data_IF_891643763881
#
_entry.id   IF_891643763881
#
_cell.length_a   1.000
_cell.length_b   1.000
_cell.length_c   1.000
_cell.angle_alpha   90.00
_cell.angle_beta   90.00
_cell.angle_gamma   90.00
#
_symmetry.space_group_name_H-M   'P 1'
#
loop_
_entity.id
_entity.type
_entity.pdbx_description
1 polymer ?
#
# COMPACT_ATOMS: atom_id res chain seq x y z
N UNK A 1 -17.48 13.92 -11.22
CA UNK A 1 -17.58 12.81 -10.75
C UNK A 1 -16.31 11.79 -11.30
N UNK A 2 -15.76 12.38 -12.86
CA UNK A 2 -14.94 11.39 -13.67
C UNK A 2 -13.36 10.70 -12.98
N UNK A 3 -13.02 11.20 -12.36
CA UNK A 3 -12.15 10.24 -11.32
C UNK A 3 -12.67 9.11 -10.07
N UNK A 4 -14.05 9.40 -10.21
CA UNK A 4 -14.40 8.24 -9.15
C UNK A 4 -14.96 6.74 -10.44
N UNK A 5 -15.56 7.27 -11.27
CA UNK A 5 -15.53 6.40 -12.34
C UNK A 5 -14.25 5.74 -12.83
N UNK A 6 -13.25 6.92 -13.64
CA UNK A 6 -11.33 5.73 -13.66
C UNK A 6 -11.39 4.50 -12.78
N UNK A 7 -11.64 5.09 -11.43
CA UNK A 7 -11.47 4.78 -10.23
C UNK A 7 -12.04 3.37 -10.01
N UNK A 8 -13.08 3.16 -10.06
CA UNK A 8 -14.29 1.97 -10.44
C UNK A 8 -14.03 0.83 -10.95
N UNK A 9 -13.54 1.61 -12.65
CA UNK A 9 -13.43 0.70 -13.71
C UNK A 9 -11.90 0.03 -13.66
N UNK A 10 -11.20 0.85 -12.90
CA UNK A 10 -9.70 0.50 -12.68
C UNK A 10 -9.97 -0.84 -11.50
N UNK A 11 -10.80 -0.87 -10.38
CA UNK A 11 -11.01 -2.14 -9.28
C UNK A 11 -11.06 -2.65 -10.26
N UNK A 12 -12.31 -2.85 -11.69
CA UNK A 12 -13.09 -4.04 -12.07
C UNK A 12 -11.71 -4.68 -12.80
N UNK A 13 -10.86 -4.06 -13.52
CA UNK A 13 -9.55 -4.82 -13.84
C UNK A 13 -8.95 -5.44 -12.97
N UNK A 14 -8.45 -4.37 -11.60
CA UNK A 14 -7.47 -5.07 -10.79
C UNK A 14 -8.05 -6.50 -10.01
N UNK A 15 -9.06 -6.03 -9.65
CA UNK A 15 -9.64 -7.64 -9.04
C UNK A 15 -9.42 -8.83 -10.36
N UNK A 16 -9.74 -8.44 -11.38
CA UNK A 16 -9.47 -9.61 -12.70
C UNK A 16 -8.05 -10.04 -12.82
N UNK A 17 -6.89 -9.16 -12.34
CA UNK A 17 -5.53 -9.47 -12.30
C UNK A 17 -5.50 -9.75 -11.33
N UNK A 18 -4.96 -9.09 -9.96
CA UNK A 18 -4.54 -9.75 -8.64
C UNK A 18 -4.58 -11.62 -8.41
N UNK A 19 -5.48 -12.20 -9.33
CA UNK A 19 -5.39 -13.29 -9.07
C UNK A 19 -4.22 -14.39 -9.11
N UNK A 20 -3.44 -13.46 -10.18
CA UNK A 20 -2.08 -14.04 -11.17
C UNK A 20 -1.02 -13.21 -10.42
N UNK A 21 -0.51 -12.29 -10.86
CA UNK A 21 0.59 -11.00 -10.08
C UNK A 21 0.67 -10.19 -9.47
N UNK A 22 1.22 -10.18 -8.71
CA UNK A 22 1.81 -8.93 -7.63
C UNK A 22 2.82 -8.35 -8.63
N UNK A 23 3.08 -7.15 -8.96
CA UNK A 23 3.86 -6.03 -10.15
C UNK A 23 4.36 -5.40 -8.86
N UNK A 24 5.65 -5.25 -9.00
CA UNK A 24 6.53 -4.44 -8.25
C UNK A 24 6.22 -2.82 -8.27
N UNK A 25 5.82 -2.07 -7.84
CA UNK A 25 5.76 -0.96 -7.63
C UNK A 25 5.04 -0.15 -6.94
N UNK A 26 5.78 0.62 -5.51
CA UNK A 26 5.30 1.64 -5.13
C UNK A 26 4.46 2.89 -4.98
N UNK A 27 3.90 2.81 -6.41
CA UNK A 27 3.05 4.04 -6.73
C UNK A 27 1.94 2.75 -7.09
N UNK A 28 2.02 1.94 -7.37
CA UNK A 28 1.00 1.08 -8.19
C UNK A 28 0.27 0.99 -6.58
N UNK A 29 0.88 0.32 -5.32
CA UNK A 29 0.07 0.44 -4.08
C UNK A 29 -0.67 1.75 -3.64
N UNK A 30 -0.27 2.96 -3.92
CA UNK A 30 -0.59 4.10 -3.75
C UNK A 30 -2.24 4.38 -4.29
N UNK A 31 -1.94 3.81 -5.49
CA UNK A 31 -3.04 3.95 -6.23
C UNK A 31 -4.30 2.74 -5.88
N UNK A 32 -3.91 1.75 -5.64
CA UNK A 32 -4.32 0.34 -5.39
C UNK A 32 -5.52 0.53 -4.07
N UNK A 33 -4.90 1.27 -2.88
CA UNK A 33 -5.06 1.94 -1.81
C UNK A 33 -6.69 2.93 -2.00
N UNK A 34 -6.53 4.27 -2.54
CA UNK A 34 -7.37 4.94 -3.60
C UNK A 34 -8.03 4.16 -3.83
N UNK A 35 -8.14 3.31 -5.13
CA UNK A 35 -9.13 2.88 -5.96
C UNK A 35 -9.91 1.87 -4.62
N UNK A 36 -9.62 1.00 -3.70
CA UNK A 36 -10.23 0.08 -2.59
C UNK A 36 -10.88 1.42 -1.57
N UNK A 37 -10.71 2.33 -1.34
CA UNK A 37 -11.40 3.36 -0.45
C UNK A 37 -12.35 3.88 -1.68
N UNK A 38 -12.05 3.92 -2.48
CA UNK A 38 -13.24 4.53 -3.44
C UNK A 38 -14.48 3.25 -3.61
N UNK A 39 -14.00 2.31 -3.79
CA UNK A 39 -15.30 1.21 -3.89
C UNK A 39 -15.75 1.28 -2.89
N UNK A 40 -15.17 0.97 -1.28
CA UNK A 40 -15.75 0.64 -0.10
C UNK A 40 -16.92 1.29 0.36
N UNK A 41 -17.10 3.01 -0.20
CA UNK A 41 -17.39 3.92 -0.14
C UNK A 41 -18.70 3.77 -1.03
N UNK A 42 -18.99 3.30 -2.24
CA UNK A 42 -19.91 3.26 -2.75
C UNK A 42 -20.60 1.93 -2.89
N UNK A 43 -19.52 0.89 -2.07
CA UNK A 43 -20.28 -0.25 -2.53
C UNK A 43 -21.08 -0.27 -1.08
N UNK A 44 -20.55 0.38 -0.56
CA UNK A 44 -21.96 0.62 1.03
C UNK A 44 -22.82 1.44 1.37
N UNK A 45 -22.99 2.43 0.29
CA UNK A 45 -23.89 3.18 -0.58
C UNK A 45 -25.16 2.33 -0.89
N UNK A 46 -24.73 1.79 -1.92
CA UNK A 46 -24.90 1.97 -3.51
C UNK A 46 -25.07 0.41 -3.66
N UNK A 47 -24.67 -0.79 -3.02
CA UNK A 47 -24.51 -2.07 -2.94
C UNK A 47 -25.34 -2.97 -3.84
N UNK A 48 -26.41 -2.66 -3.99
CA UNK A 48 -27.20 -3.10 -5.07
C UNK A 48 -27.66 -2.07 -6.10
N UNK A 49 -27.27 -1.78 -6.57
CA UNK A 49 -27.26 -0.64 -7.62
C UNK A 49 -27.28 -1.18 -9.29
N UNK A 50 -27.89 -2.03 -9.93
CA UNK A 50 -27.82 -1.91 -11.06
C UNK A 50 -27.28 -1.68 -12.30
N UNK A 51 -26.74 -0.13 -11.94
CA UNK A 51 -25.89 -0.29 -12.91
C UNK A 51 -24.71 0.57 -12.93
N UNK A 52 -24.52 0.11 -11.18
CA UNK A 52 -22.48 0.01 -11.26
C UNK A 52 -22.49 -1.61 -11.10
N UNK A 53 -23.66 -2.40 -10.98
CA UNK A 53 -23.24 -3.98 -10.99
C UNK A 53 -23.02 -3.77 -12.91
N UNK A 54 -23.57 -3.46 -13.85
CA UNK A 54 -23.40 -3.69 -14.99
C UNK A 54 -21.79 -2.82 -15.62
N UNK A 55 -21.77 -1.80 -14.64
CA UNK A 55 -20.68 -1.19 -15.02
C UNK A 55 -18.92 -2.04 -14.71
N UNK A 56 -19.37 -2.40 -13.35
CA UNK A 56 -18.29 -3.62 -13.35
C UNK A 56 -18.30 -5.00 -13.89
N UNK A 57 -19.16 -5.73 -14.35
CA UNK A 57 -19.13 -6.52 -15.17
C UNK A 57 -18.64 -6.42 -16.85
N UNK A 58 -19.09 -5.00 -17.32
CA UNK A 58 -18.21 -4.60 -18.48
C UNK A 58 -16.74 -4.56 -18.07
N UNK A 59 -16.18 -3.90 -17.01
CA UNK A 59 -15.42 -3.31 -16.55
C UNK A 59 -14.15 -4.76 -16.59
N UNK A 60 -14.83 -5.93 -15.79
CA UNK A 60 -13.87 -6.90 -15.86
C UNK A 60 -13.91 -7.57 -17.26
N UNK A 61 -14.68 -7.19 -18.20
CA UNK A 61 -14.15 -7.87 -19.50
C UNK A 61 -12.97 -7.12 -20.60
N UNK A 62 -12.68 -5.77 -19.72
CA UNK A 62 -11.74 -4.93 -20.43
C UNK A 62 -12.16 -3.67 -21.34
N UNK A 63 -13.66 -3.72 -21.39
CA UNK A 63 -14.10 -3.23 -22.66
C UNK A 63 -15.84 -2.40 -21.61
N UNK A 64 -15.84 -1.09 -21.82
CA UNK A 64 -16.85 -0.08 -20.55
C UNK A 64 -17.71 0.40 -21.93
N UNK A 65 -19.19 0.31 -21.81
CA UNK A 65 -19.79 1.21 -22.76
C UNK A 65 -19.88 2.87 -22.62
N UNK A 66 -19.46 3.90 -23.04
CA UNK A 66 -20.20 5.05 -22.61
C UNK A 66 -21.12 5.26 -22.29
N UNK A 67 -22.18 4.41 -22.68
CA UNK A 67 -23.97 4.41 -22.30
C UNK A 67 -23.52 3.99 -20.79
N UNK A 68 -23.06 2.80 -20.39
CA UNK A 68 -23.32 2.69 -18.68
C UNK A 68 -21.90 3.07 -18.17
N UNK A 69 -21.06 4.01 -18.53
CA UNK A 69 -20.23 5.07 -18.02
C UNK A 69 -21.15 5.82 -17.26
N UNK A 70 -21.81 6.43 -18.26
CA UNK A 70 -23.20 7.82 -18.08
C UNK A 70 -23.84 7.25 -17.55
N UNK A 71 -24.40 6.40 -17.14
CA UNK A 71 -25.38 5.96 -16.55
C UNK A 71 -25.13 5.95 -14.82
N UNK A 72 -23.66 5.28 -14.79
CA UNK A 72 -23.30 5.15 -13.52
C UNK A 72 -22.65 6.15 -12.28
N UNK A 73 -22.28 7.12 -14.10
CA UNK A 73 -22.01 8.80 -13.58
C UNK A 73 -23.59 9.14 -12.99
N UNK A 74 -24.73 9.28 -13.58
CA UNK A 74 -25.38 9.75 -13.02
C UNK A 74 -26.53 9.39 -12.19
N UNK A 75 -26.30 7.94 -11.86
CA UNK A 75 -26.53 7.15 -10.09
C UNK A 75 -25.61 7.80 -9.17
N UNK A 76 -24.29 7.53 -9.39
CA UNK A 76 -23.56 8.24 -8.19
C UNK A 76 -23.61 9.69 -8.02
N UNK A 77 -23.91 10.70 -8.96
CA UNK A 77 -24.34 11.69 -8.95
C UNK A 77 -25.61 11.98 -8.20
N UNK A 78 -26.60 11.36 -8.24
CA UNK A 78 -28.03 11.47 -7.84
C UNK A 78 -27.95 11.07 -6.39
N UNK A 79 -26.86 10.22 -6.02
CA UNK A 79 -26.60 9.48 -4.70
C UNK A 79 -26.29 10.79 -3.93
N UNK A 80 -24.94 11.38 -4.40
CA UNK A 80 -24.31 12.59 -3.81
C UNK A 80 -24.87 13.53 -3.62
N UNK A 81 -26.36 13.97 -4.65
CA UNK A 81 -26.54 15.09 -4.24
C UNK A 81 -28.02 14.75 -2.99
N UNK A 82 -28.39 13.27 -3.02
CA UNK A 82 -29.29 13.29 -1.62
C UNK A 82 -28.56 12.95 -0.05
N UNK A 83 -27.30 12.90 -0.46
CA UNK A 83 -26.93 12.66 0.63
C UNK A 83 -25.27 13.19 0.53
N UNK A 84 -24.83 14.49 1.70
CA UNK A 84 -23.95 14.79 1.33
C UNK A 84 -22.51 14.28 2.27
N UNK A 85 -23.35 13.76 3.43
CA UNK A 85 -22.12 12.66 4.20
C UNK A 85 -21.44 12.07 2.80
N UNK A 86 -22.34 11.29 1.95
CA UNK A 86 -21.91 10.24 0.93
C UNK A 86 -21.14 10.98 0.07
N UNK A 87 -21.26 12.30 -0.31
CA UNK A 87 -20.70 13.14 -1.43
C UNK A 87 -19.23 13.72 -0.89
N UNK A 88 -19.21 13.75 0.78
CA UNK A 88 -18.03 14.01 0.99
C UNK A 88 -16.61 13.06 1.18
N UNK A 89 -17.57 11.92 1.53
CA UNK A 89 -17.00 10.53 2.18
C UNK A 89 -16.40 10.32 0.98
N UNK A 90 -16.96 10.47 -0.47
CA UNK A 90 -16.46 10.16 -1.79
C UNK A 90 -15.28 11.04 -2.66
N UNK A 91 -15.23 12.77 -1.81
CA UNK A 91 -14.56 13.09 -2.43
C UNK A 91 -12.84 13.10 -1.62
N UNK A 92 -13.59 12.19 0.04
CA UNK A 92 -12.43 12.03 1.09
C UNK A 92 -11.17 11.22 0.19
N UNK A 93 -12.30 9.87 -0.28
CA UNK A 93 -11.51 8.91 -0.67
C UNK A 93 -11.07 8.70 -2.26
N UNK A 94 -11.57 10.11 -2.66
CA UNK A 94 -11.08 10.20 -4.23
C UNK A 94 -9.63 11.36 -4.55
N UNK A 95 -9.40 11.99 -3.32
CA UNK A 95 -8.70 13.11 -3.17
C UNK A 95 -7.27 12.26 -2.84
N UNK A 96 -6.94 11.12 -2.59
CA UNK A 96 -5.58 10.41 -2.27
C UNK A 96 -5.20 10.96 -0.88
N UNK A 97 -3.84 10.17 -0.23
CA UNK A 97 -3.46 10.57 0.94
C UNK A 97 -2.64 11.79 1.30
N UNK A 98 -2.76 12.72 0.38
CA UNK A 98 -2.48 14.46 0.52
C UNK A 98 -3.55 15.29 0.61
N UNK A 99 -4.67 14.95 0.50
CA UNK A 99 -5.23 16.01 0.46
C UNK A 99 -6.40 16.51 1.32
N UNK A 100 -6.26 16.54 2.29
CA UNK A 100 -7.09 16.70 3.57
C UNK A 100 -7.24 18.73 3.29
N UNK A 101 -8.07 19.46 3.38
CA UNK A 101 -8.33 20.59 3.06
C UNK A 101 -7.86 21.33 4.79
N UNK A 102 -7.64 22.31 4.76
CA UNK A 102 -6.69 22.88 5.89
C UNK A 102 -8.18 22.87 7.05
N UNK A 103 -8.24 22.13 7.85
CA UNK A 103 -9.27 22.66 9.08
C UNK A 103 -9.34 23.83 9.81
N UNK A 104 -10.23 25.05 9.52
CA UNK A 104 -10.35 25.97 10.19
C UNK A 104 -10.53 25.31 11.70
N UNK A 105 -9.54 25.27 12.25
CA UNK A 105 -9.78 25.35 13.91
C UNK A 105 -10.63 26.65 14.47
N UNK A 106 -11.70 26.76 14.44
CA UNK A 106 -12.16 27.70 15.10
C UNK A 106 -13.67 27.23 16.24
N UNK A 107 -12.77 26.84 16.96
CA UNK A 107 -13.59 26.73 18.41
C UNK A 107 -12.54 27.28 19.89
N UNK A 108 -13.15 28.53 19.77
CA UNK A 108 -13.08 29.38 20.91
C UNK A 108 -13.36 28.65 22.28
N UNK A 109 -12.96 27.54 23.29
CA UNK A 109 -13.14 27.10 24.65
C UNK A 109 -12.74 28.48 25.29
N UNK A 110 -13.94 29.12 25.95
CA UNK A 110 -13.36 30.47 26.92
C UNK A 110 -12.72 29.75 28.18
N UNK A 111 -11.76 30.54 28.34
CA UNK A 111 -10.98 30.48 29.86
C UNK A 111 -10.16 29.50 30.25
N UNK A 112 -8.67 29.33 29.72
CA UNK A 112 -7.72 28.91 30.42
C UNK A 112 -6.64 29.60 29.71
N UNK A 113 -5.95 30.84 30.51
CA UNK A 113 -4.56 31.66 30.37
C UNK A 113 -3.93 30.95 30.64
N UNK A 114 -2.98 30.59 29.97
CA UNK A 114 -1.05 29.98 29.81
C UNK A 114 -0.84 31.08 29.30
N UNK A 115 0.53 31.48 30.36
CA UNK A 115 1.48 32.97 30.13
C UNK A 115 1.85 32.59 29.12
N UNK A 116 2.41 33.77 28.26
CA UNK A 116 2.71 34.14 26.87
C UNK A 116 4.64 33.86 26.93
N UNK A 117 4.97 32.40 26.41
CA UNK A 117 6.19 31.96 26.06
C UNK A 117 6.47 32.71 24.56
N UNK A 118 7.32 33.80 24.19
CA UNK A 118 7.93 34.53 23.89
C UNK A 118 8.87 33.54 22.58
N UNK A 119 8.81 33.54 21.29
CA UNK A 119 8.99 32.60 19.97
C UNK A 119 9.21 33.83 19.24
N UNK A 120 10.22 33.99 18.81
CA UNK A 120 11.11 35.08 17.87
C UNK A 120 10.59 34.59 16.16
N UNK A 121 9.75 35.26 15.30
CA UNK A 121 9.19 34.46 13.98
C UNK A 121 10.41 34.63 12.98
N UNK A 122 11.05 33.38 12.27
CA UNK A 122 11.59 33.35 11.60
C UNK A 122 10.77 32.68 10.54
N UNK A 123 10.36 33.85 9.41
CA UNK A 123 9.41 33.12 8.34
C UNK A 123 10.56 32.30 7.33
N UNK A 124 10.35 30.76 7.29
CA UNK A 124 11.21 30.61 6.24
C UNK A 124 10.41 30.75 4.59
N UNK A 125 10.75 31.17 3.71
CA UNK A 125 10.33 31.21 2.87
C UNK A 125 10.28 30.08 1.39
N UNK A 126 9.59 29.24 1.55
CA UNK A 126 9.30 28.05 0.99
C UNK A 126 8.82 28.14 -0.47
N UNK A 127 9.75 28.98 -1.64
CA UNK A 127 9.18 29.21 -3.30
C UNK A 127 9.39 27.47 -3.64
N UNK A 128 8.39 27.28 -3.54
CA UNK A 128 7.91 26.07 -4.48
C UNK A 128 7.73 26.49 -6.13
N UNK A 129 8.92 26.04 -6.98
CA UNK A 129 8.70 26.16 -8.34
C UNK A 129 8.32 24.96 -9.11
N UNK A 130 6.59 25.01 -8.88
CA UNK A 130 6.04 23.57 -9.36
C UNK A 130 4.97 23.87 -10.55
N UNK A 131 6.31 24.43 -11.55
CA UNK A 131 5.95 24.14 -12.92
C UNK A 131 4.42 23.26 -13.54
N UNK A 132 4.91 21.79 -12.72
CA UNK A 132 4.07 20.77 -13.54
C UNK A 132 2.79 21.25 -12.52
N UNK A 133 2.55 21.05 -11.53
CA UNK A 133 0.74 21.02 -11.17
C UNK A 133 0.26 22.47 -11.51
N UNK A 134 0.94 23.73 -12.48
CA UNK A 134 -0.17 24.58 -12.54
C UNK A 134 -0.47 24.41 -14.05
N UNK A 135 0.36 23.69 -14.68
CA UNK A 135 0.05 23.18 -16.08
C UNK A 135 -1.21 22.12 -16.55
N UNK A 136 -1.24 20.92 -15.48
CA UNK A 136 -2.23 20.14 -14.83
C UNK A 136 -3.68 20.86 -14.52
N UNK A 137 -3.95 22.54 -14.02
CA UNK A 137 -4.71 22.80 -13.63
C UNK A 137 -5.23 23.70 -15.24
N UNK A 138 -4.65 24.02 -15.88
CA UNK A 138 -4.98 24.80 -17.20
C UNK A 138 -5.20 23.75 -18.36
N UNK A 139 -4.80 22.62 -18.63
CA UNK A 139 -5.45 21.66 -19.72
C UNK A 139 -5.80 20.20 -18.90
N UNK A 140 -7.20 20.46 -18.18
CA UNK A 140 -7.33 19.16 -18.07
C UNK A 140 -7.33 17.81 -18.80
N UNK A 141 -7.95 18.45 -20.36
CA UNK A 141 -8.20 17.11 -21.55
C UNK A 141 -6.95 16.57 -21.88
N UNK A 142 -5.17 17.33 -22.06
CA UNK A 142 -4.14 17.12 -22.59
C UNK A 142 -3.68 15.81 -21.93
N UNK A 143 -4.04 16.25 -20.16
CA UNK A 143 -3.60 15.51 -19.07
C UNK A 143 -3.88 13.94 -19.16
N UNK A 144 -5.19 13.99 -19.57
CA UNK A 144 -6.20 12.63 -19.29
C UNK A 144 -5.76 11.95 -20.55
N UNK A 145 -4.93 12.54 -21.97
CA UNK A 145 -5.00 12.26 -23.24
C UNK A 145 -3.90 11.47 -23.20
N UNK A 146 -2.53 12.27 -22.26
CA UNK A 146 -1.23 11.51 -21.84
C UNK A 146 -0.90 10.17 -20.94
N UNK A 147 -1.95 10.29 -20.29
CA UNK A 147 -2.29 8.88 -19.26
C UNK A 147 -2.79 8.24 -20.52
N UNK A 148 -3.51 8.04 -20.43
CA UNK A 148 -4.34 7.17 -21.95
C UNK A 148 -3.21 6.80 -22.64
N UNK A 149 -2.69 7.32 -23.36
CA UNK A 149 -1.63 7.62 -23.73
C UNK A 149 -0.24 6.10 -23.48
N UNK A 150 0.06 6.96 -22.49
CA UNK A 150 0.90 5.96 -21.29
C UNK A 150 0.41 4.67 -21.08
N UNK A 151 -0.99 4.33 -20.85
CA UNK A 151 -1.36 3.23 -20.48
C UNK A 151 -1.46 2.27 -21.96
N UNK A 152 -2.46 3.00 -22.94
CA UNK A 152 -1.99 1.78 -24.10
C UNK A 152 -0.63 1.87 -24.45
N UNK A 153 0.64 2.30 -24.34
CA UNK A 153 1.72 2.18 -24.83
C UNK A 153 2.32 1.39 -23.84
N UNK A 154 2.11 1.13 -22.82
CA UNK A 154 2.27 0.35 -21.82
C UNK A 154 1.96 -1.52 -21.72
N UNK A 155 0.45 -1.09 -22.51
CA UNK A 155 0.18 -2.38 -22.79
C UNK A 155 0.53 -3.09 -24.10
N UNK A 156 0.91 -2.49 -25.81
CA UNK A 156 1.30 -2.85 -26.57
C UNK A 156 2.68 -3.49 -26.18
N UNK A 157 3.59 -2.96 -25.27
CA UNK A 157 5.22 -3.60 -25.43
C UNK A 157 5.04 -4.67 -24.78
N UNK A 158 3.95 -5.18 -23.74
CA UNK A 158 3.71 -6.69 -23.22
C UNK A 158 3.07 -7.99 -24.02
N UNK A 159 2.32 -7.35 -25.74
CA UNK A 159 1.96 -8.42 -26.13
C UNK A 159 3.20 -8.77 -27.27
N UNK A 160 4.48 -8.71 -27.28
CA UNK A 160 5.32 -9.04 -28.33
C UNK A 160 6.44 -9.86 -27.65
N UNK A 161 6.26 -10.15 -26.19
CA UNK A 161 7.18 -11.32 -25.80
C UNK A 161 7.10 -12.70 -25.31
N UNK A 162 5.77 -12.80 -25.73
CA UNK A 162 5.30 -14.41 -25.48
C UNK A 162 5.45 -15.18 -26.59
N UNK A 163 6.49 -15.34 -27.38
CA UNK A 163 6.67 -16.26 -28.65
C UNK A 163 7.54 -17.01 -29.02
N UNK A 164 8.08 -17.89 -27.81
CA UNK A 164 9.32 -19.18 -28.15
C UNK A 164 9.40 -20.19 -27.10
N UNK A 165 8.48 -20.99 -27.81
CA UNK A 165 8.65 -22.22 -26.88
C UNK A 165 10.08 -22.99 -26.74
N UNK A 166 10.51 -23.54 -26.05
CA UNK A 166 11.93 -24.57 -25.50
C UNK A 166 11.93 -25.98 -26.59
N UNK A 167 13.31 -26.29 -27.25
CA UNK A 167 13.05 -27.65 -27.68
C UNK A 167 12.93 -28.43 -26.83
N UNK A 168 12.41 -29.50 -27.46
CA UNK A 168 12.35 -30.97 -26.73
C UNK A 168 13.73 -31.83 -27.45
N UNK A 169 14.28 -32.08 -26.31
CA UNK A 169 15.61 -33.11 -26.57
C UNK A 169 15.31 -34.22 -25.73
N UNK A 170 15.26 -35.42 -26.31
CA UNK A 170 15.30 -36.71 -25.81
C UNK A 170 16.83 -37.22 -25.69
N UNK A 171 17.32 -37.93 -25.01
CA UNK A 171 18.47 -38.99 -24.93
C UNK A 171 18.33 -39.60 -23.74
N UNK A 172 17.76 -41.03 -23.85
CA UNK A 172 18.56 -42.20 -23.06
C UNK A 172 19.81 -42.77 -23.53
N UNK A 173 20.73 -42.90 -22.53
CA UNK A 173 22.27 -43.46 -22.67
C UNK A 173 22.06 -44.02 -21.08
N UNK A 174 22.20 -45.70 -20.99
CA UNK A 174 22.60 -46.37 -20.02
C UNK A 174 23.63 -46.82 -20.13
N UNK A 175 24.73 -46.69 -18.61
CA UNK A 175 25.98 -46.68 -19.34
C UNK A 175 26.35 -47.21 -17.51
N UNK A 176 26.57 -48.43 -17.01
CA UNK A 176 27.09 -48.81 -16.21
C UNK A 176 28.56 -48.35 -15.93
N UNK A 177 29.20 -48.64 -14.49
CA UNK A 177 30.27 -48.95 -13.68
C UNK A 177 30.95 -47.75 -13.68
N UNK A 178 32.02 -47.42 -12.48
CA UNK A 178 32.41 -48.06 -11.18
C UNK A 178 32.04 -47.63 -10.00
N UNK A 179 32.52 -48.28 -8.98
CA UNK A 179 31.76 -47.79 -7.89
C UNK A 179 33.26 -47.08 -6.90
N UNK A 180 33.29 -45.51 -7.37
CA UNK A 180 33.80 -44.71 -5.97
C UNK A 180 33.77 -44.58 -5.01
N UNK A 181 34.33 -45.22 -3.58
CA UNK A 181 34.51 -44.97 -2.57
C UNK A 181 33.74 -43.26 -2.23
N UNK A 182 32.52 -42.82 -2.11
CA UNK A 182 31.99 -41.69 -1.75
C UNK A 182 32.83 -41.31 -0.16
N UNK A 183 33.31 -39.94 -0.40
CA UNK A 183 33.74 -38.98 0.36
C UNK A 183 32.78 -39.06 1.56
N UNK A 184 32.80 -39.94 2.77
CA UNK A 184 32.39 -39.44 4.00
C UNK A 184 31.11 -37.80 4.01
N UNK A 185 30.11 -37.97 3.83
CA UNK A 185 29.64 -36.41 3.77
C UNK A 185 29.29 -36.23 4.75
N UNK A 186 30.27 -34.92 5.32
CA UNK A 186 29.87 -33.96 6.16
C UNK A 186 28.59 -33.50 6.41
N UNK A 187 27.67 -33.89 7.45
CA UNK A 187 26.34 -33.67 7.62
C UNK A 187 25.90 -32.17 7.48
N UNK A 188 25.24 -32.28 6.06
CA UNK A 188 24.57 -30.61 5.92
C UNK A 188 23.72 -29.67 7.22
N UNK A 189 24.66 -28.71 7.10
CA UNK A 189 24.16 -27.79 8.24
C UNK A 189 22.91 -27.86 8.74
N UNK A 190 22.14 -28.39 9.81
CA UNK A 190 21.20 -28.69 10.05
C UNK A 190 20.31 -26.88 9.81
N UNK A 191 19.56 -26.67 9.26
CA UNK A 191 18.57 -25.70 8.70
C UNK A 191 18.20 -25.03 9.91
N UNK A 192 18.49 -23.96 10.71
CA UNK A 192 17.94 -23.40 11.83
C UNK A 192 16.35 -22.99 11.54
N UNK A 193 16.15 -24.20 12.77
CA UNK A 193 14.31 -23.82 12.97
C UNK A 193 14.24 -22.45 12.12
N UNK A 194 13.06 -21.94 11.18
CA UNK A 194 12.99 -21.09 10.76
C UNK A 194 11.97 -20.36 11.68
N UNK A 195 12.36 -19.53 12.38
CA UNK A 195 10.86 -18.75 13.11
C UNK A 195 9.63 -17.68 12.15
N UNK A 196 8.63 -18.24 13.20
CA UNK A 196 7.26 -17.84 12.46
C UNK A 196 6.70 -16.12 12.61
N UNK A 197 6.32 -15.88 12.14
CA UNK A 197 5.51 -14.58 12.24
C UNK A 197 4.88 -14.11 13.08
N UNK A 198 4.32 -15.25 14.07
CA UNK A 198 4.13 -15.13 14.88
C UNK A 198 4.78 -14.79 16.37
N UNK A 199 5.71 -15.39 16.36
CA UNK A 199 7.16 -15.04 17.39
C UNK A 199 7.38 -13.00 17.56
N UNK A 200 6.72 -12.44 16.62
CA UNK A 200 6.48 -10.64 16.37
C UNK A 200 5.55 -10.55 17.72
N UNK A 201 4.84 -11.16 18.17
CA UNK A 201 3.49 -10.83 19.24
C UNK A 201 4.22 -10.72 20.61
N UNK A 202 4.02 -9.79 21.53
CA UNK A 202 4.34 -9.49 22.70
C UNK A 202 4.90 -8.03 22.61
N UNK A 203 5.55 -8.00 23.69
CA UNK A 203 6.45 -6.53 24.16
C UNK A 203 7.90 -6.61 23.78
N UNK A 204 8.07 -5.58 23.42
CA UNK A 204 9.86 -5.75 23.05
C UNK A 204 10.50 -4.08 23.54
N UNK A 205 11.65 -4.29 23.68
CA UNK A 205 12.73 -3.65 23.98
C UNK A 205 13.36 -2.92 22.68
N UNK A 206 13.23 -2.00 22.25
CA UNK A 206 13.84 -1.16 21.10
C UNK A 206 15.54 -0.78 21.50
N UNK A 207 16.40 -0.82 20.55
CA UNK A 207 17.96 -0.55 20.87
C UNK A 207 18.50 0.78 20.47
N UNK A 208 17.27 1.63 19.83
CA UNK A 208 17.53 2.67 19.61
C UNK A 208 17.03 3.89 20.99
N UNK A 209 16.69 3.10 22.14
CA UNK A 209 16.66 4.08 23.16
C UNK A 209 15.10 4.11 23.18
N UNK A 210 13.88 4.29 22.39
CA UNK A 210 12.91 4.73 22.27
C UNK A 210 11.88 4.06 22.79
N UNK A 211 11.87 3.15 23.86
CA UNK A 211 11.50 2.77 24.97
C UNK A 211 10.88 1.45 24.48
N UNK A 212 9.71 1.01 24.57
CA UNK A 212 8.98 -0.47 24.68
C UNK A 212 8.35 -0.33 23.51
N UNK A 213 8.09 -1.48 22.65
CA UNK A 213 7.13 -1.69 21.90
C UNK A 213 6.27 -2.54 21.78
N UNK A 214 5.48 -2.79 21.17
CA UNK A 214 4.07 -3.56 21.42
C UNK A 214 3.17 -4.01 20.10
N UNK A 215 3.58 -5.44 19.69
CA UNK A 215 2.28 -6.00 19.03
C UNK A 215 1.32 -7.29 19.24
N UNK A 216 0.50 -6.73 19.47
CA UNK A 216 -0.88 -7.99 19.72
C UNK A 216 -1.44 -8.67 18.39
N UNK A 217 -0.65 -8.50 17.38
CA UNK A 217 -1.29 -9.89 16.61
C UNK A 217 -1.04 -9.21 14.94
N UNK A 218 -1.30 -9.92 14.21
CA UNK A 218 -1.00 -9.25 12.71
C UNK A 218 -2.40 -8.78 12.31
N UNK A 219 -3.49 -7.62 11.74
CA UNK A 219 -4.60 -6.88 11.83
C UNK A 219 -4.77 -6.60 13.16
N UNK A 220 -3.91 -6.63 14.10
CA UNK A 220 -3.95 -6.53 15.21
C UNK A 220 -3.85 -5.13 16.05
N UNK A 221 -3.85 -4.04 16.97
CA UNK A 221 -3.54 -3.59 17.43
C UNK A 221 -1.82 -3.65 18.35
N UNK A 222 -0.72 -2.16 17.72
CA UNK A 222 0.71 -1.89 18.40
C UNK A 222 0.71 -0.92 18.42
N UNK A 223 2.00 -0.44 19.41
CA UNK A 223 2.15 0.41 19.91
C UNK A 223 3.82 1.27 19.73
N UNK A 224 4.39 2.39 19.48
CA UNK A 224 5.88 2.97 19.59
C UNK A 224 6.20 2.32 17.84
N UNK A 225 5.75 1.54 17.23
CA UNK A 225 6.42 1.00 16.01
C UNK A 225 6.26 1.58 15.09
N UNK A 226 5.47 3.05 14.93
CA UNK A 226 6.08 3.80 13.67
C UNK A 226 7.02 4.91 13.73
N UNK A 227 7.57 5.21 12.75
CA UNK A 227 8.76 5.74 12.55
C UNK A 227 8.54 6.48 11.31
N UNK A 228 9.31 7.62 11.33
CA UNK A 228 9.31 8.51 10.17
C UNK A 228 10.89 8.96 10.27
N UNK A 229 11.53 9.11 9.22
CA UNK A 229 13.29 9.51 8.76
C UNK A 229 13.88 9.06 9.42
N UNK A 230 13.65 7.61 10.18
CA UNK A 230 14.54 6.93 11.42
C UNK A 230 14.13 7.28 12.72
N UNK A 231 13.34 8.14 12.90
CA UNK A 231 12.74 8.80 14.50
C UNK A 231 11.26 8.02 14.85
N UNK A 232 10.95 7.58 16.16
CA UNK A 232 9.83 7.28 16.14
C UNK A 232 9.09 8.46 16.17
N UNK A 233 7.82 8.41 15.65
CA UNK A 233 6.67 9.36 15.62
C UNK A 233 5.30 9.17 16.08
N UNK A 234 5.04 9.41 17.21
CA UNK A 234 3.75 9.33 17.74
C UNK A 234 2.66 10.32 17.38
N UNK A 235 2.09 10.40 16.62
CA UNK A 235 1.23 11.21 15.95
C UNK A 235 -0.52 10.91 16.62
N UNK A 236 -0.08 10.32 17.39
CA UNK A 236 -1.75 9.94 19.05
C UNK A 236 -2.47 9.47 17.73
N UNK A 237 -3.51 8.82 18.80
CA UNK A 237 -4.43 7.67 17.83
C UNK A 237 -3.96 6.58 17.82
N UNK A 238 -5.21 5.47 17.22
CA UNK A 238 -4.75 3.97 17.76
C UNK A 238 -3.97 3.47 16.27
N UNK A 239 -2.89 2.93 16.43
CA UNK A 239 -2.17 2.30 16.02
C UNK A 239 -2.47 1.06 15.27
N UNK A 240 -2.37 0.07 14.16
CA UNK A 240 -2.36 -0.98 13.67
C UNK A 240 -1.58 -1.32 12.92
N UNK A 241 -1.08 -2.93 13.09
CA UNK A 241 0.37 -3.36 12.45
C UNK A 241 -0.77 -4.86 11.81
N UNK A 242 0.44 -4.63 10.87
CA UNK A 242 0.51 -5.82 9.77
C UNK A 242 1.44 -6.75 9.88
N UNK A 243 1.94 -8.02 9.57
CA UNK A 243 3.28 -8.58 9.37
C UNK A 243 2.57 -9.55 8.18
N UNK A 244 3.71 -9.84 7.27
CA UNK A 244 3.26 -10.96 6.05
C UNK A 244 3.44 -12.31 7.20
N UNK A 245 2.40 -13.27 6.43
CA UNK A 245 2.49 -14.84 7.13
C UNK A 245 3.69 -15.56 6.47
N UNK A 246 4.56 -14.94 5.47
CA UNK A 246 5.91 -15.37 4.55
C UNK A 246 7.06 -14.61 4.74
N UNK A 247 8.46 -14.54 4.78
CA UNK A 247 9.50 -13.29 4.77
C UNK A 247 9.66 -13.54 3.06
N UNK A 248 10.13 -12.64 2.58
CA UNK A 248 10.79 -12.58 1.29
C UNK A 248 11.48 -13.36 0.80
N UNK A 249 12.15 -13.64 0.09
CA UNK A 249 13.22 -14.40 -0.51
C UNK A 249 14.76 -13.41 0.39
N UNK A 250 14.77 -12.39 1.08
CA UNK A 250 16.13 -12.46 2.20
C UNK A 250 15.69 -12.86 3.34
N UNK A 251 14.77 -13.53 3.83
CA UNK A 251 14.41 -13.69 4.97
C UNK A 251 13.76 -13.19 5.87
N UNK A 252 13.42 -11.60 5.27
CA UNK A 252 12.60 -10.98 6.14
C UNK A 252 10.95 -10.76 6.22
N UNK A 253 10.17 -10.52 6.76
CA UNK A 253 8.93 -10.10 7.49
C UNK A 253 8.59 -9.05 6.94
N UNK A 254 7.54 -8.54 6.31
CA UNK A 254 7.02 -7.16 5.96
C UNK A 254 6.27 -6.83 7.09
N UNK A 255 6.52 -6.08 7.71
CA UNK A 255 5.57 -4.75 8.90
C UNK A 255 4.71 -3.57 8.08
N UNK A 256 3.70 -3.63 7.67
CA UNK A 256 2.64 -2.51 7.25
C UNK A 256 2.42 -1.86 9.11
N UNK A 257 2.89 -0.73 9.16
CA UNK A 257 2.26 0.07 10.51
C UNK A 257 1.32 1.21 9.67
N UNK A 258 0.45 1.29 10.88
CA UNK A 258 -1.08 2.13 10.41
C UNK A 258 -0.93 2.90 11.56
N UNK A 259 -0.65 4.28 11.37
CA UNK A 259 -1.27 5.30 12.09
C UNK A 259 -2.35 6.24 12.03
N UNK A 260 -3.18 6.58 11.78
CA UNK A 260 -4.55 7.47 11.77
C UNK A 260 -4.30 7.33 10.00
N UNK A 261 -4.33 8.40 9.59
CA UNK A 261 -4.04 8.62 7.95
C UNK A 261 -2.42 7.69 7.22
N UNK A 262 -1.69 8.05 7.87
CA UNK A 262 -0.27 7.66 8.02
C UNK A 262 0.10 5.76 8.05
N UNK A 263 0.60 5.92 6.80
CA UNK A 263 1.27 4.48 6.67
C UNK A 263 2.73 4.25 6.46
N UNK A 264 3.26 3.23 7.33
CA UNK A 264 4.56 2.85 7.03
C UNK A 264 5.21 1.69 6.87
N UNK A 265 6.27 1.04 6.04
CA UNK A 265 6.46 -0.08 5.66
C UNK A 265 7.69 -0.17 5.93
N UNK A 266 7.93 -1.61 6.69
CA UNK A 266 9.96 -2.23 7.35
C UNK A 266 9.50 -3.41 7.14
N UNK A 267 11.00 -4.07 7.33
CA UNK A 267 11.40 -5.16 7.34
C UNK A 267 12.07 -5.72 8.22
N UNK A 268 11.35 -6.99 9.01
CA UNK A 268 11.81 -7.26 10.22
C UNK A 268 12.78 -9.14 9.78
N UNK A 269 13.48 -8.81 10.32
CA UNK A 269 14.40 -10.19 10.48
C UNK A 269 13.79 -10.80 12.06
N UNK A 270 13.54 -11.85 12.15
CA UNK A 270 14.08 -12.93 13.29
C UNK A 270 15.58 -13.53 13.11
N UNK A 271 15.96 -13.36 14.07
CA UNK A 271 17.36 -14.00 14.45
C UNK A 271 16.99 -15.25 15.59
N UNK A 272 15.77 -14.90 16.28
CA UNK A 272 15.84 -15.63 17.27
C UNK A 272 13.99 -15.63 17.68
N UNK A 273 13.42 -16.43 18.38
CA UNK A 273 12.17 -16.20 19.37
C UNK A 273 11.61 -14.77 19.82
N UNK A 274 13.19 -14.11 20.10
CA UNK A 274 12.92 -13.16 21.18
C UNK A 274 14.01 -12.15 20.61
N UNK A 275 14.70 -12.05 19.82
CA UNK A 275 15.42 -11.26 18.72
C UNK A 275 15.00 -11.10 17.83
N UNK A 276 15.05 -9.94 17.04
CA UNK A 276 14.40 -9.59 15.87
C UNK A 276 15.39 -8.35 15.37
N UNK A 277 15.68 -7.77 14.33
CA UNK A 277 15.85 -6.81 13.65
C UNK A 277 15.05 -5.78 12.44
N UNK A 278 15.31 -4.90 12.93
CA UNK A 278 14.09 -3.94 12.31
C UNK A 278 14.74 -3.21 10.86
N UNK A 279 14.27 -3.26 10.29
CA UNK A 279 14.54 -2.25 8.79
C UNK A 279 13.77 -1.25 7.87
N UNK A 280 14.38 -0.27 7.31
CA UNK A 280 13.43 0.23 6.51
C UNK A 280 13.22 -0.52 5.06
N UNK A 281 12.35 0.59 4.73
CA UNK A 281 11.72 -0.27 3.39
C UNK A 281 13.10 -0.60 1.74
N UNK A 282 14.03 0.70 2.39
CA UNK A 282 15.39 0.31 1.49
C UNK A 282 15.76 -0.56 1.74
N UNK A 283 16.12 -1.33 3.17
CA UNK A 283 16.33 -2.46 3.54
C UNK A 283 17.64 -2.17 5.11
N UNK A 284 17.80 -0.40 4.79
CA UNK A 284 18.59 0.11 6.09
C UNK A 284 18.16 -0.41 7.32
N UNK A 285 19.05 -0.94 8.05
CA UNK A 285 18.68 -1.24 9.49
C UNK A 285 18.27 0.11 10.17
N UNK A 286 17.28 0.01 11.10
CA UNK A 286 16.75 1.19 11.94
C UNK A 286 17.32 0.66 13.45
N UNK A 287 16.59 -0.34 14.00
CA UNK A 287 17.09 -0.92 15.61
C UNK A 287 16.83 -2.45 15.95
N UNK A 288 17.23 -3.13 16.95
CA UNK A 288 17.08 -4.32 17.34
C UNK A 288 15.74 -4.31 18.26
N UNK A 289 15.35 -5.45 18.28
CA UNK A 289 13.73 -5.79 19.28
C UNK A 289 14.49 -7.15 20.12
N UNK A 290 14.82 -6.64 21.27
CA UNK A 290 14.73 -7.56 22.18
C UNK A 290 13.55 -8.32 22.90
N UNK A 291 12.89 -9.09 23.36
CA UNK A 291 11.49 -9.60 24.29
C UNK A 291 12.22 -8.82 25.47
N UNK A 292 10.95 -8.67 26.31
CA UNK A 292 11.11 -8.54 27.89
C UNK A 292 10.59 -10.13 28.30
#
# INVERSE_FOLDING_TARGET
MDVVIGLLIAWSLGKARRVGMRVNGLTDQALDIAVDRVWNVVAAKLGTDQTLARLIAEGRTGVVSPETCADAERSLAAAADADPMFAAALREAAAGPGSAPPVLSTQQFAGVSFGSIDSGGGSVDIKNESKIVNYARQHPAITVIAVVVVVILAGLLVGQLAGKGPPTAAESATGDAPTAVAPRAEPAPKANPRVDASAMIGTWSASDGTGTKTFNGSGGSCDGLYYNQGKPLDIGGPSTCVLSSKPDTTGRYTLVVTQSVNRASYKVEFTSTDHAIVYDSAGTRLYELERF
#
